data_IF_105002007664
#
_entry.id   IF_105002007664
#
_cell.length_a   1.000
_cell.length_b   1.000
_cell.length_c   1.000
_cell.angle_alpha   90.00
_cell.angle_beta   90.00
_cell.angle_gamma   90.00
#
_symmetry.space_group_name_H-M   'P 1'
#
loop_
_entity.id
_entity.type
_entity.pdbx_description
1 polymer ?
#
# COMPACT_ATOMS: atom_id res chain seq x y z
N UNK A 1 -49.08 -48.23 -58.13
CA UNK A 1 -49.43 -47.26 -57.27
C UNK A 1 -47.87 -47.62 -56.44
N UNK A 2 -47.11 -46.45 -56.76
CA UNK A 2 -45.67 -46.19 -56.25
C UNK A 2 -45.80 -45.00 -54.73
N UNK A 3 -45.20 -46.19 -54.50
CA UNK A 3 -44.50 -45.15 -52.70
C UNK A 3 -43.33 -44.73 -52.69
N UNK A 4 -43.29 -43.44 -52.78
CA UNK A 4 -42.01 -42.42 -52.50
C UNK A 4 -41.29 -42.63 -51.31
N UNK A 5 -40.18 -43.36 -50.81
CA UNK A 5 -39.54 -42.64 -49.74
C UNK A 5 -38.81 -42.30 -49.81
N UNK A 6 -38.47 -40.98 -48.79
CA UNK A 6 -38.34 -39.69 -48.59
C UNK A 6 -36.90 -40.56 -47.49
N UNK A 7 -35.70 -39.71 -48.63
CA UNK A 7 -34.64 -39.96 -47.49
C UNK A 7 -34.29 -39.59 -45.89
N UNK A 8 -34.20 -40.11 -45.08
CA UNK A 8 -34.24 -39.42 -43.45
C UNK A 8 -32.99 -39.31 -43.42
N UNK A 9 -31.97 -39.16 -44.53
CA UNK A 9 -30.48 -38.66 -44.01
C UNK A 9 -29.98 -37.00 -44.29
N UNK A 10 -31.45 -36.15 -44.57
CA UNK A 10 -30.95 -34.93 -44.67
C UNK A 10 -31.09 -34.23 -43.59
N UNK A 11 -32.22 -34.76 -42.19
CA UNK A 11 -32.37 -33.96 -40.55
C UNK A 11 -31.01 -34.25 -39.75
N UNK A 12 -29.96 -34.85 -40.01
CA UNK A 12 -29.45 -35.10 -39.36
C UNK A 12 -27.65 -34.08 -38.68
N UNK A 13 -27.25 -33.48 -40.29
CA UNK A 13 -26.12 -32.53 -40.86
C UNK A 13 -26.88 -31.31 -40.15
N UNK A 14 -27.92 -31.03 -40.38
CA UNK A 14 -28.35 -29.30 -39.65
C UNK A 14 -28.28 -29.45 -37.87
N UNK A 15 -28.17 -30.39 -37.55
CA UNK A 15 -28.09 -30.58 -36.30
C UNK A 15 -26.87 -30.35 -35.20
N UNK A 16 -25.73 -31.19 -36.04
CA UNK A 16 -24.31 -30.68 -36.09
C UNK A 16 -23.89 -29.39 -36.07
N UNK A 17 -24.27 -28.20 -36.71
CA UNK A 17 -23.57 -26.76 -37.41
C UNK A 17 -24.17 -26.12 -35.91
N UNK A 18 -25.16 -26.51 -35.05
CA UNK A 18 -25.54 -25.65 -34.15
C UNK A 18 -24.88 -25.59 -32.75
N UNK A 19 -23.98 -25.99 -32.59
CA UNK A 19 -23.18 -26.77 -31.20
C UNK A 19 -21.62 -26.25 -31.80
N UNK A 20 -21.21 -25.32 -32.90
CA UNK A 20 -20.36 -24.74 -32.81
C UNK A 20 -20.29 -23.09 -32.61
N UNK A 21 -21.25 -22.62 -31.89
CA UNK A 21 -21.39 -21.13 -31.65
C UNK A 21 -21.42 -20.95 -30.10
N UNK A 22 -20.17 -20.54 -29.67
CA UNK A 22 -19.92 -19.65 -28.52
C UNK A 22 -18.56 -20.22 -27.80
N UNK A 23 -17.56 -20.91 -28.07
CA UNK A 23 -16.59 -21.02 -27.46
C UNK A 23 -16.08 -19.34 -27.21
N UNK A 24 -16.16 -18.56 -26.66
CA UNK A 24 -15.43 -17.19 -26.30
C UNK A 24 -13.94 -17.82 -26.38
N UNK A 25 -13.48 -17.39 -26.71
CA UNK A 25 -11.64 -18.07 -26.06
C UNK A 25 -11.42 -17.62 -24.76
N UNK A 26 -11.25 -18.09 -24.16
CA UNK A 26 -10.82 -17.92 -22.31
C UNK A 26 -10.11 -17.15 -23.18
N UNK A 27 -10.31 -15.54 -22.62
CA UNK A 27 -9.26 -14.65 -22.32
C UNK A 27 -8.18 -14.58 -21.44
N UNK A 28 -6.88 -14.97 -22.37
CA UNK A 28 -5.90 -15.36 -21.53
C UNK A 28 -5.02 -14.67 -20.48
N UNK A 29 -5.32 -14.98 -19.52
CA UNK A 29 -5.13 -14.22 -17.92
C UNK A 29 -3.68 -13.37 -17.78
N UNK A 30 -4.34 -12.01 -17.61
CA UNK A 30 -3.23 -10.73 -17.74
C UNK A 30 -2.51 -10.81 -16.90
N UNK A 31 -1.37 -10.75 -16.36
CA UNK A 31 -0.20 -11.05 -15.52
C UNK A 31 0.00 -9.21 -15.05
N UNK A 32 0.10 -8.45 -14.04
CA UNK A 32 0.39 -7.44 -13.11
C UNK A 32 1.59 -7.85 -12.21
N UNK A 33 2.45 -7.22 -12.48
CA UNK A 33 3.82 -7.17 -11.09
C UNK A 33 3.31 -5.86 -10.68
N UNK A 34 3.52 -6.25 -9.33
CA UNK A 34 3.24 -5.02 -8.38
C UNK A 34 4.39 -4.80 -7.39
N UNK A 35 4.96 -3.60 -7.57
CA UNK A 35 6.03 -3.67 -6.78
C UNK A 35 5.69 -2.87 -5.17
N UNK A 36 6.42 -3.48 -4.33
CA UNK A 36 6.41 -2.66 -2.83
C UNK A 36 7.73 -2.65 -1.93
N UNK A 37 7.49 -1.89 -0.56
CA UNK A 37 8.95 -2.24 -0.25
C UNK A 37 8.94 -3.02 0.73
N UNK A 38 9.97 -3.89 1.12
CA UNK A 38 11.07 -4.80 1.71
C UNK A 38 9.88 -5.90 1.33
N UNK A 39 9.86 -6.58 2.54
CA UNK A 39 8.71 -8.08 1.88
C UNK A 39 7.29 -7.64 2.70
N UNK A 40 6.78 -8.97 2.97
CA UNK A 40 5.75 -9.00 3.25
C UNK A 40 4.63 -8.35 4.15
N UNK A 41 4.17 -7.31 4.38
CA UNK A 41 3.59 -6.11 5.28
C UNK A 41 2.53 -6.10 4.85
N UNK A 42 1.68 -4.90 5.89
CA UNK A 42 0.14 -4.60 6.17
C UNK A 42 -0.18 -3.92 5.16
N UNK A 43 0.55 -3.29 4.08
CA UNK A 43 0.58 -2.55 2.92
C UNK A 43 -0.40 -3.88 1.91
N UNK A 44 0.42 -4.65 1.71
CA UNK A 44 0.01 -6.02 0.82
C UNK A 44 -1.54 -6.50 1.19
N UNK A 45 -2.05 -6.09 2.32
CA UNK A 45 -3.32 -7.25 2.53
C UNK A 45 -4.48 -7.22 1.88
N UNK A 46 -4.90 -5.93 1.20
CA UNK A 46 -5.90 -6.45 0.13
C UNK A 46 -5.60 -6.81 -0.99
N UNK A 47 -4.36 -6.79 -1.53
CA UNK A 47 -4.00 -7.93 -2.34
C UNK A 47 -3.75 -9.14 -1.75
N UNK A 48 -3.64 -9.97 -0.79
CA UNK A 48 -3.83 -11.31 -0.22
C UNK A 48 -5.07 -11.26 0.17
N UNK A 49 -5.78 -10.59 0.55
CA UNK A 49 -7.42 -10.81 0.31
C UNK A 49 -7.59 -11.49 -0.86
N UNK A 50 -7.38 -10.18 -2.23
CA UNK A 50 -8.17 -10.05 -2.99
C UNK A 50 -8.00 -11.19 -4.40
N UNK A 51 -6.51 -11.83 -3.37
CA UNK A 51 -5.80 -12.89 -4.36
C UNK A 51 -6.27 -14.28 -3.73
N UNK A 52 -6.80 -14.33 -2.53
CA UNK A 52 -7.40 -15.59 -1.77
C UNK A 52 -8.50 -15.68 -1.78
N UNK A 53 -9.32 -14.40 -2.02
CA UNK A 53 -10.97 -14.95 -2.21
C UNK A 53 -10.97 -14.81 -4.13
N UNK A 54 -10.28 -15.12 -4.72
CA UNK A 54 -10.53 -14.95 -6.33
C UNK A 54 -10.92 -13.59 -6.90
N UNK A 55 -10.84 -12.21 -6.09
CA UNK A 55 -11.20 -11.12 -6.83
C UNK A 55 -10.21 -11.04 -7.89
N UNK A 56 -8.85 -10.69 -7.86
CA UNK A 56 -8.13 -10.74 -8.95
C UNK A 56 -9.09 -11.86 -10.00
N UNK A 57 -9.02 -13.32 -9.80
CA UNK A 57 -8.86 -13.87 -10.25
C UNK A 57 -10.23 -14.07 -11.78
N UNK A 58 -11.46 -13.37 -10.91
CA UNK A 58 -12.32 -13.66 -11.26
C UNK A 58 -12.47 -12.21 -12.47
N UNK A 59 -11.65 -11.19 -12.42
CA UNK A 59 -11.25 -10.21 -13.18
C UNK A 59 -10.11 -10.63 -14.13
N UNK A 60 -9.91 -11.93 -14.57
CA UNK A 60 -8.96 -12.54 -15.28
C UNK A 60 -7.64 -11.67 -14.75
N UNK A 61 -6.94 -11.44 -13.89
CA UNK A 61 -6.01 -11.07 -13.57
C UNK A 61 -5.20 -12.03 -12.89
N UNK A 62 -3.75 -11.87 -12.85
CA UNK A 62 -2.84 -12.28 -12.34
C UNK A 62 -1.84 -11.55 -11.33
N UNK A 63 -1.52 -11.56 -10.20
CA UNK A 63 -0.51 -10.48 -9.72
C UNK A 63 0.49 -10.68 -8.68
N UNK A 64 1.83 -10.02 -9.65
CA UNK A 64 2.93 -10.91 -9.09
C UNK A 64 3.41 -9.96 -8.18
N UNK A 65 4.06 -10.48 -7.05
CA UNK A 65 4.86 -9.25 -5.83
C UNK A 65 6.07 -9.34 -6.66
N UNK A 66 6.86 -8.02 -6.28
CA UNK A 66 8.36 -7.28 -6.66
C UNK A 66 8.59 -6.57 -5.59
N UNK A 67 10.04 -7.21 -4.52
CA UNK A 67 10.24 -6.37 -3.50
C UNK A 67 11.47 -5.44 -4.09
N UNK A 68 11.28 -3.83 -3.71
CA UNK A 68 12.62 -3.15 -3.44
C UNK A 68 12.86 -2.72 -1.86
N UNK A 69 14.05 -2.28 -2.33
CA UNK A 69 14.33 -1.94 -0.33
C UNK A 69 13.98 -0.83 0.49
N UNK A 70 13.54 -0.04 -0.60
CA UNK A 70 13.25 1.75 -0.12
C UNK A 70 11.94 1.89 -0.91
N UNK A 71 11.03 2.87 -0.31
CA UNK A 71 10.38 3.96 -1.00
C UNK A 71 10.06 3.83 -2.06
N UNK A 72 11.72 5.18 -2.08
CA UNK A 72 12.49 5.87 -3.10
C UNK A 72 12.70 4.86 -4.61
N UNK A 73 13.20 3.61 -3.57
CA UNK A 73 13.66 2.24 -4.89
C UNK A 73 12.59 2.12 -5.83
N UNK A 74 11.39 1.97 -5.33
CA UNK A 74 10.49 1.21 -5.67
C UNK A 74 9.89 2.75 -6.93
N UNK A 75 10.11 3.50 -6.73
CA UNK A 75 9.17 4.80 -7.76
C UNK A 75 10.44 4.61 -8.37
N UNK A 76 11.47 4.74 -8.52
CA UNK A 76 12.64 4.37 -9.84
C UNK A 76 12.78 3.34 -10.36
N UNK A 77 12.17 2.20 -9.81
CA UNK A 77 12.02 0.85 -10.94
C UNK A 77 10.22 0.86 -11.57
N UNK A 78 9.62 1.40 -10.53
CA UNK A 78 8.38 1.65 -11.51
C UNK A 78 8.37 2.87 -12.93
N UNK A 79 9.61 3.44 -12.73
CA UNK A 79 9.48 5.34 -13.59
C UNK A 79 10.39 4.12 -15.03
N UNK A 80 11.08 3.20 -14.37
CA UNK A 80 12.12 2.39 -15.07
C UNK A 80 11.35 1.47 -16.33
N UNK A 81 10.02 1.14 -15.57
CA UNK A 81 9.31 0.24 -16.01
C UNK A 81 9.47 -1.27 -15.85
N UNK A 82 10.01 -1.77 -14.75
CA UNK A 82 10.33 -3.03 -14.25
C UNK A 82 9.17 -3.78 -13.57
N UNK A 83 8.05 -3.15 -13.13
CA UNK A 83 6.73 -2.89 -12.83
C UNK A 83 5.81 -2.46 -13.32
N UNK A 84 4.73 -2.78 -13.20
CA UNK A 84 3.52 -1.85 -13.78
C UNK A 84 2.84 -0.98 -12.58
N UNK A 85 2.70 -1.48 -11.67
CA UNK A 85 1.89 -1.05 -10.55
C UNK A 85 2.83 -0.71 -8.99
N UNK A 86 2.56 0.37 -8.46
CA UNK A 86 3.47 0.21 -7.13
C UNK A 86 2.13 0.47 -5.95
N UNK A 87 2.46 -0.08 -4.55
CA UNK A 87 2.02 0.36 -3.47
C UNK A 87 3.70 0.96 -2.55
N UNK A 88 3.50 2.16 -2.08
CA UNK A 88 4.75 2.65 -1.26
C UNK A 88 4.63 3.32 -0.65
N UNK A 89 5.58 4.00 -0.04
CA UNK A 89 5.19 6.07 0.64
C UNK A 89 4.42 6.70 -0.16
N UNK A 90 3.24 7.72 -0.04
CA UNK A 90 2.94 8.31 -0.83
C UNK A 90 3.85 9.90 -1.05
N UNK A 91 4.68 10.28 -0.02
CA UNK A 91 5.82 11.35 -0.24
C UNK A 91 6.29 10.89 -1.20
N UNK A 92 7.06 9.93 -1.57
CA UNK A 92 7.94 9.03 -2.35
C UNK A 92 7.79 8.97 -3.76
N UNK A 93 5.97 9.13 -3.76
CA UNK A 93 5.42 9.02 -5.11
C UNK A 93 5.05 10.68 -5.80
N UNK A 94 5.39 11.05 -5.01
CA UNK A 94 4.55 12.64 -5.32
C UNK A 94 5.68 13.71 -5.67
N UNK A 95 6.97 13.11 -4.99
CA UNK A 95 8.28 13.95 -4.81
C UNK A 95 8.70 13.30 -6.51
N UNK A 96 8.66 11.91 -6.64
CA UNK A 96 8.80 11.38 -8.09
C UNK A 96 8.11 11.98 -9.13
N UNK A 97 7.27 11.93 -9.01
CA UNK A 97 6.16 12.46 -10.37
C UNK A 97 6.52 14.18 -10.72
N UNK A 98 6.47 14.87 -9.05
CA UNK A 98 7.41 16.05 -9.78
C UNK A 98 8.47 16.43 -10.09
N UNK A 99 9.54 15.06 -9.97
CA UNK A 99 11.12 15.35 -10.73
C UNK A 99 10.87 14.81 -11.73
N UNK A 100 9.54 14.53 -12.54
CA UNK A 100 9.57 14.13 -14.00
C UNK A 100 9.15 12.77 -14.08
N UNK A 101 9.05 11.98 -12.94
CA UNK A 101 9.36 10.12 -13.45
C UNK A 101 7.86 9.84 -14.46
N UNK A 102 7.74 9.24 -15.00
CA UNK A 102 6.55 8.60 -15.87
C UNK A 102 5.61 7.63 -15.06
N UNK A 103 5.33 8.49 -13.95
CA UNK A 103 4.27 7.88 -13.02
C UNK A 103 2.88 8.65 -12.74
N UNK A 104 1.42 7.76 -12.38
CA UNK A 104 0.53 9.20 -12.14
C UNK A 104 0.35 8.17 -10.67
N UNK A 105 -0.49 8.78 -9.67
CA UNK A 105 -1.41 8.12 -8.49
C UNK A 105 -2.80 7.73 -8.75
N UNK A 106 -2.94 6.81 -8.34
CA UNK A 106 -4.19 5.83 -9.38
C UNK A 106 -5.01 5.87 -7.46
N UNK A 107 -4.54 5.60 -6.85
CA UNK A 107 -5.13 5.83 -5.11
C UNK A 107 -4.64 6.09 -3.64
N UNK A 108 -4.77 6.58 -2.77
CA UNK A 108 -4.30 6.44 -1.26
C UNK A 108 -4.75 5.56 -0.85
N UNK A 109 -3.76 4.47 -0.46
CA UNK A 109 -4.57 3.36 0.62
C UNK A 109 -4.46 3.54 1.58
N UNK A 110 -3.35 3.63 2.51
CA UNK A 110 -2.94 4.08 3.95
C UNK A 110 -3.50 5.50 4.27
N UNK A 111 -4.90 5.62 4.68
CA UNK A 111 -5.11 7.18 4.60
C UNK A 111 -4.38 7.84 6.44
N UNK A 112 -3.90 7.23 6.73
CA UNK A 112 -3.22 8.07 8.27
C UNK A 112 -1.67 6.77 8.21
N UNK A 113 -1.02 7.52 9.57
CA UNK A 113 0.26 7.15 9.86
C UNK A 113 0.11 5.96 10.58
N UNK A 114 -0.05 4.28 10.58
CA UNK A 114 0.47 3.43 11.33
C UNK A 114 1.61 3.26 12.56
N UNK A 115 2.01 4.53 12.32
CA UNK A 115 3.66 4.32 13.29
C UNK A 115 3.05 4.15 14.69
N UNK A 116 4.12 3.44 15.80
CA UNK A 116 3.76 4.23 17.04
C UNK A 116 5.65 4.43 17.30
N UNK A 117 6.09 5.47 18.08
CA UNK A 117 7.17 5.42 18.48
C UNK A 117 7.65 4.77 19.95
N UNK A 118 8.51 3.64 19.74
CA UNK A 118 8.82 2.68 20.92
C UNK A 118 10.41 3.13 21.23
N UNK A 119 10.69 3.43 22.52
CA UNK A 119 12.39 3.70 23.30
C UNK A 119 12.41 2.69 24.58
N UNK A 120 13.67 2.79 24.52
CA UNK A 120 14.37 2.05 25.44
C UNK A 120 13.46 1.91 26.66
N UNK A 121 13.62 0.55 27.68
CA UNK A 121 12.36 1.07 28.82
C UNK A 121 12.65 1.96 30.02
N UNK A 122 13.99 2.44 29.93
CA UNK A 122 14.16 3.40 30.54
C UNK A 122 13.94 4.91 30.61
N UNK A 123 13.19 4.74 29.25
CA UNK A 123 12.77 5.96 28.94
C UNK A 123 11.13 5.95 28.83
N UNK A 124 10.44 6.88 29.36
CA UNK A 124 9.31 6.72 30.04
C UNK A 124 8.03 7.72 29.44
N UNK A 125 8.86 9.22 28.84
CA UNK A 125 7.93 9.74 28.45
C UNK A 125 8.59 10.51 27.18
N UNK A 126 7.78 11.45 26.38
CA UNK A 126 8.57 12.10 24.94
C UNK A 126 9.70 13.11 25.70
N UNK A 127 9.45 13.60 26.51
CA UNK A 127 10.33 14.92 27.20
C UNK A 127 11.84 14.38 27.20
N UNK A 128 11.82 13.23 27.93
CA UNK A 128 13.33 12.31 27.91
C UNK A 128 14.10 11.76 26.65
N UNK A 129 13.87 11.91 25.70
CA UNK A 129 13.77 12.03 24.40
C UNK A 129 15.34 13.06 23.89
N UNK A 130 15.36 14.20 24.49
CA UNK A 130 15.87 15.21 24.59
C UNK A 130 17.41 14.60 24.56
N UNK A 131 18.45 15.02 23.53
CA UNK A 131 19.62 14.39 23.29
C UNK A 131 19.99 12.75 22.91
N UNK A 132 18.66 11.88 23.10
CA UNK A 132 18.71 10.68 22.72
C UNK A 132 19.04 11.23 20.93
N UNK A 133 19.23 9.56 20.53
CA UNK A 133 19.23 8.94 19.07
C UNK A 133 17.96 8.26 18.84
N UNK A 134 17.29 8.58 17.56
CA UNK A 134 16.42 8.46 17.21
C UNK A 134 16.21 7.71 15.96
N UNK A 135 15.99 6.25 15.53
CA UNK A 135 15.74 6.08 14.55
C UNK A 135 14.36 5.76 13.31
N UNK A 136 14.60 6.59 12.70
CA UNK A 136 13.55 6.71 11.22
C UNK A 136 14.07 6.06 9.74
N UNK A 137 12.98 6.14 9.00
CA UNK A 137 13.18 5.59 7.22
C UNK A 137 14.58 6.58 7.24
N UNK A 138 14.52 7.33 6.61
CA UNK A 138 15.46 8.16 6.10
C UNK A 138 15.80 9.73 6.32
N UNK A 139 16.31 10.39 5.98
CA UNK A 139 16.34 12.53 5.69
C UNK A 139 15.32 12.49 5.02
N UNK A 140 14.64 12.35 4.36
CA UNK A 140 13.63 12.60 3.14
C UNK A 140 12.31 11.69 3.26
N UNK A 141 12.67 10.86 4.37
CA UNK A 141 11.31 9.72 4.66
C UNK A 141 10.05 10.33 5.11
N UNK A 142 9.02 9.67 5.04
CA UNK A 142 7.86 10.42 6.11
C UNK A 142 7.99 10.02 7.41
N UNK A 143 8.30 9.09 8.13
CA UNK A 143 8.68 8.91 9.30
C UNK A 143 9.73 9.86 9.70
N UNK A 144 10.65 10.64 9.55
CA UNK A 144 11.10 11.77 10.08
C UNK A 144 9.98 12.61 10.29
N UNK A 145 9.16 13.17 9.24
CA UNK A 145 8.02 14.13 9.40
C UNK A 145 7.10 13.90 10.39
N UNK A 146 6.78 12.56 10.34
CA UNK A 146 5.86 11.83 11.46
C UNK A 146 6.22 11.76 12.62
N UNK A 147 7.88 11.51 12.82
CA UNK A 147 8.85 12.48 14.40
C UNK A 147 8.41 13.59 14.51
N UNK A 148 8.65 14.33 13.70
CA UNK A 148 8.83 15.84 14.05
C UNK A 148 7.26 16.05 14.56
N UNK A 149 6.28 15.70 13.76
CA UNK A 149 4.79 15.71 14.14
C UNK A 149 4.68 15.45 15.35
N UNK A 150 5.17 14.45 16.38
CA UNK A 150 5.24 14.25 17.54
C UNK A 150 5.93 14.81 18.66
N UNK A 151 7.07 15.08 18.09
CA UNK A 151 7.91 15.32 18.84
C UNK A 151 7.89 17.31 19.25
N UNK A 152 7.45 17.73 18.31
CA UNK A 152 7.44 19.46 18.40
C UNK A 152 6.47 19.84 19.27
N UNK A 153 5.22 19.43 19.24
CA UNK A 153 3.98 19.71 20.53
C UNK A 153 4.24 19.25 21.53
N UNK A 154 5.36 18.50 22.01
CA UNK A 154 6.02 17.85 23.29
C UNK A 154 7.47 18.84 23.71
N UNK A 155 7.13 19.62 22.82
CA UNK A 155 8.58 20.87 23.27
C UNK A 155 10.01 20.28 22.91
N UNK A 156 10.27 19.06 22.19
CA UNK A 156 11.19 18.66 21.21
C UNK A 156 11.45 19.01 19.65
N UNK A 157 12.39 20.26 19.76
CA UNK A 157 12.56 20.57 17.74
C UNK A 157 13.96 19.78 17.65
N UNK A 158 13.54 19.41 16.59
CA UNK A 158 14.93 19.88 15.42
C UNK A 158 16.18 20.01 15.67
N UNK A 159 16.92 19.21 15.87
CA UNK A 159 18.53 19.54 16.84
C UNK A 159 18.46 19.15 18.21
N UNK A 160 17.56 18.82 18.25
CA UNK A 160 17.55 18.89 20.19
C UNK A 160 17.49 16.83 20.66
N UNK A 161 17.77 16.22 19.34
CA UNK A 161 18.16 14.71 19.13
C UNK A 161 18.34 14.51 17.68
N UNK A 162 19.79 13.45 17.77
CA UNK A 162 20.05 12.88 16.96
C UNK A 162 19.40 11.58 16.29
N UNK A 163 19.62 11.79 14.83
CA UNK A 163 18.74 10.60 13.78
C UNK A 163 19.87 10.12 13.23
N UNK A 164 19.19 8.33 13.27
CA UNK A 164 20.00 7.19 12.63
C UNK A 164 18.87 7.36 11.47
N UNK A 165 19.31 6.66 10.34
CA UNK A 165 18.66 6.44 9.52
C UNK A 165 18.59 4.72 9.02
N UNK A 166 17.34 3.88 8.94
CA UNK A 166 17.27 2.64 8.03
C UNK A 166 15.58 2.10 7.37
N UNK A 167 15.48 2.52 6.10
CA UNK A 167 14.61 2.21 5.26
C UNK A 167 13.53 1.06 5.93
N UNK A 168 13.90 -0.15 6.38
CA UNK A 168 13.19 -1.09 6.94
C UNK A 168 12.61 -1.03 8.27
N UNK A 169 11.62 -1.24 8.72
CA UNK A 169 10.71 -1.30 10.14
C UNK A 169 11.56 -2.30 10.98
N UNK A 170 12.26 -3.40 10.48
CA UNK A 170 12.99 -4.87 10.52
C UNK A 170 13.69 -4.38 11.45
N UNK A 171 15.10 -3.67 10.21
CA UNK A 171 15.76 -2.80 10.86
C UNK A 171 16.33 -2.14 11.87
N UNK A 172 15.32 -1.01 11.83
CA UNK A 172 14.87 -0.51 13.11
C UNK A 172 14.54 -1.03 14.20
N UNK A 173 13.55 -1.81 14.14
CA UNK A 173 13.32 -2.89 15.44
C UNK A 173 14.51 -3.52 16.02
N UNK A 174 15.56 -4.25 15.09
CA UNK A 174 16.82 -4.60 15.44
C UNK A 174 17.81 -3.48 16.40
N UNK A 175 17.83 -2.18 15.74
CA UNK A 175 18.68 -1.39 16.08
C UNK A 175 18.00 -1.15 18.05
N UNK A 176 17.13 -0.80 17.73
CA UNK A 176 16.16 -0.64 19.18
C UNK A 176 16.60 -1.88 20.42
N UNK A 177 16.34 -2.97 19.32
CA UNK A 177 16.65 -4.22 20.30
C UNK A 177 18.34 -4.43 20.89
N UNK A 178 18.77 -4.36 20.49
CA UNK A 178 20.71 -4.16 20.27
C UNK A 178 21.03 -2.74 21.39
N UNK A 179 20.02 -1.87 21.68
CA UNK A 179 20.33 -0.62 22.31
C UNK A 179 21.80 0.26 21.60
N UNK A 180 21.70 0.27 20.15
CA UNK A 180 22.16 1.02 19.02
C UNK A 180 21.90 2.16 19.31
N UNK A 181 20.52 2.56 19.53
CA UNK A 181 19.62 3.40 18.97
C UNK A 181 18.28 3.50 20.73
N UNK A 182 17.95 4.45 20.91
CA UNK A 182 17.26 5.16 22.43
C UNK A 182 15.47 5.41 22.09
N UNK A 183 15.51 5.05 21.01
CA UNK A 183 13.97 4.91 20.26
C UNK A 183 13.79 4.58 18.69
N UNK A 184 12.63 3.78 18.36
CA UNK A 184 12.85 4.07 16.94
C UNK A 184 11.19 4.18 16.47
N UNK A 185 10.69 4.39 15.45
CA UNK A 185 9.34 4.35 14.54
C UNK A 185 9.51 3.05 14.31
N UNK A 186 8.18 2.27 14.77
CA UNK A 186 8.26 0.70 14.33
C UNK A 186 6.57 1.33 13.77
N UNK A 187 6.40 -0.20 12.69
CA UNK A 187 5.35 -0.28 11.87
C UNK A 187 4.78 -2.05 12.51
N UNK A 188 3.35 -2.05 12.24
CA UNK A 188 2.95 -3.35 13.18
C UNK A 188 3.55 -4.36 12.42
N UNK A 189 3.27 -5.25 12.90
CA UNK A 189 3.59 -6.01 13.92
C UNK A 189 4.64 -5.69 14.91
N UNK A 190 5.56 -5.45 14.47
CA UNK A 190 6.66 -4.78 15.27
C UNK A 190 6.73 -3.87 16.34
N UNK A 191 5.88 -2.79 16.36
CA UNK A 191 6.03 -2.15 17.38
C UNK A 191 5.02 -3.15 18.44
N UNK A 192 4.53 -4.02 18.15
CA UNK A 192 3.52 -4.86 19.44
C UNK A 192 4.42 -5.96 19.49
N UNK A 193 5.30 -6.57 18.74
CA UNK A 193 6.59 -6.99 19.37
C UNK A 193 7.98 -6.18 20.00
N UNK A 194 8.06 -5.24 20.00
CA UNK A 194 8.69 -4.39 20.87
C UNK A 194 8.24 -3.88 22.78
N UNK A 195 6.53 -3.91 22.12
CA UNK A 195 5.80 -3.50 23.64
C UNK A 195 5.98 -4.95 24.12
N UNK A 196 5.70 -6.37 23.62
CA UNK A 196 5.84 -7.55 24.40
C UNK A 196 7.52 -7.78 25.00
N UNK A 197 8.08 -7.14 24.35
CA UNK A 197 9.62 -7.18 24.78
C UNK A 197 9.97 -6.57 25.88
N UNK A 198 9.01 -5.58 26.19
CA UNK A 198 9.03 -4.73 27.02
C UNK A 198 9.73 -2.99 26.58
N UNK A 199 9.89 -3.02 25.41
CA UNK A 199 10.08 -1.24 25.20
C UNK A 199 9.16 -0.80 25.45
N UNK A 200 9.30 0.90 25.66
CA UNK A 200 8.00 1.42 25.85
C UNK A 200 7.36 2.40 24.89
N UNK A 201 6.33 1.65 24.60
CA UNK A 201 5.45 2.59 23.40
C UNK A 201 5.37 4.24 24.45
N UNK A 202 5.57 5.02 23.66
CA UNK A 202 5.62 6.13 23.81
C UNK A 202 4.33 7.17 23.04
N UNK A 203 3.64 6.72 22.33
CA UNK A 203 2.39 6.66 21.65
C UNK A 203 2.69 6.32 20.11
N UNK A 204 1.15 6.75 19.64
CA UNK A 204 1.17 6.24 18.02
C UNK A 204 1.01 7.73 17.31
N UNK A 205 1.33 8.05 16.10
CA UNK A 205 1.82 8.48 15.13
C UNK A 205 0.79 9.64 14.54
N UNK A 206 -0.10 8.53 14.22
CA UNK A 206 -2.31 9.02 14.12
C UNK A 206 -2.58 10.00 15.02
N UNK A 207 -1.96 10.04 16.26
CA UNK A 207 -2.33 11.37 17.46
C UNK A 207 -2.39 12.67 16.68
N UNK A 208 -1.14 12.23 16.74
CA UNK A 208 -0.21 13.52 16.03
C UNK A 208 -0.49 14.54 14.61
N UNK A 209 -0.87 13.29 13.28
CA UNK A 209 -0.67 13.13 12.26
C UNK A 209 -1.67 12.78 11.15
N UNK A 210 -2.96 12.73 12.26
CA UNK A 210 -4.36 11.73 11.07
C UNK A 210 -4.53 12.10 10.19
N UNK A 211 -4.11 13.43 9.54
CA UNK A 211 -4.24 14.50 8.42
C UNK A 211 -3.14 13.88 7.18
N UNK A 212 -2.41 13.08 7.52
CA UNK A 212 -0.96 12.86 6.37
C UNK A 212 -1.05 11.69 6.37
N UNK A 213 -1.45 11.10 4.58
CA UNK A 213 -1.38 10.11 4.47
C UNK A 213 -0.20 8.76 4.26
N UNK A 214 -0.49 7.88 4.75
CA UNK A 214 0.73 7.17 4.61
C UNK A 214 1.14 6.72 3.32
N UNK A 215 0.13 5.97 2.63
CA UNK A 215 0.48 5.02 0.96
C UNK A 215 -0.33 5.51 0.36
N UNK A 216 0.04 5.24 -0.86
CA UNK A 216 -0.51 5.31 -2.12
C UNK A 216 -0.49 4.05 -2.95
N UNK A 217 -0.88 3.80 -4.05
CA UNK A 217 -0.96 3.22 -5.35
C UNK A 217 -0.59 4.02 -6.99
N UNK A 218 0.55 3.81 -7.18
CA UNK A 218 0.88 4.36 -8.57
C UNK A 218 1.38 3.81 -9.57
N UNK A 219 0.87 3.91 -10.95
CA UNK A 219 1.41 3.46 -12.07
C UNK A 219 2.45 3.78 -12.71
N UNK A 220 3.11 3.06 -13.79
CA UNK A 220 3.52 3.58 -15.24
C UNK A 220 2.60 4.21 -15.81
N UNK A 221 3.33 5.31 -16.44
CA UNK A 221 2.08 6.32 -16.97
C UNK A 221 2.11 5.47 -18.25
N UNK A 222 3.03 5.11 -19.19
CA UNK A 222 2.64 4.33 -20.57
C UNK A 222 2.30 3.05 -20.66
N UNK A 223 2.52 2.44 -19.71
CA UNK A 223 1.72 0.97 -19.47
C UNK A 223 0.34 1.14 -19.32
N UNK A 224 0.26 1.91 -18.30
CA UNK A 224 -1.49 2.46 -17.82
C UNK A 224 -2.15 3.05 -18.76
N UNK A 225 -1.61 4.00 -19.62
CA UNK A 225 -2.05 4.25 -21.48
C UNK A 225 -2.50 3.47 -22.09
N UNK A 226 -1.57 2.17 -22.50
CA UNK A 226 -1.52 1.24 -23.33
C UNK A 226 -2.47 -0.06 -22.72
N UNK A 227 -2.53 -0.23 -21.24
CA UNK A 227 -3.35 -1.32 -20.64
C UNK A 227 -4.64 -0.84 -20.07
N UNK A 228 -5.14 0.53 -20.06
CA UNK A 228 -6.23 0.96 -19.22
C UNK A 228 -7.14 0.55 -18.84
N UNK A 229 -7.84 -0.90 -19.59
CA UNK A 229 -9.21 -1.63 -19.06
C UNK A 229 -8.52 -2.24 -18.44
N UNK A 230 -7.04 -3.19 -18.15
CA UNK A 230 -6.44 -3.59 -16.87
C UNK A 230 -6.37 -2.96 -15.55
N UNK A 231 -5.74 -1.62 -15.61
CA UNK A 231 -5.71 -1.26 -14.56
C UNK A 231 -6.76 -1.02 -13.89
N UNK A 232 -8.11 -0.39 -14.87
CA UNK A 232 -9.59 -0.47 -14.07
C UNK A 232 -10.24 -1.69 -13.89
N UNK A 233 -10.11 -2.87 -14.18
CA UNK A 233 -10.22 -4.22 -13.54
C UNK A 233 -9.41 -4.12 -12.19
N UNK A 234 -8.33 -4.32 -12.47
CA UNK A 234 -7.23 -4.12 -10.78
C UNK A 234 -7.59 -3.32 -10.20
N UNK A 235 -7.96 -1.66 -10.32
CA UNK A 235 -8.52 -1.09 -9.13
C UNK A 235 -9.80 -1.38 -8.69
N UNK A 236 -10.97 -2.14 -9.37
CA UNK A 236 -12.21 -2.60 -9.05
C UNK A 236 -12.24 -3.71 -8.42
N UNK A 237 -10.98 -4.26 -8.26
CA UNK A 237 -11.08 -5.67 -7.65
C UNK A 237 -10.28 -5.76 -6.12
N UNK A 238 -8.95 -4.77 -6.39
CA UNK A 238 -8.22 -4.15 -5.43
C UNK A 238 -9.14 -3.55 -4.49
N UNK A 239 -10.39 -2.37 -4.84
CA UNK A 239 -11.43 -1.88 -4.19
C UNK A 239 -12.06 -2.69 -3.19
N UNK A 240 -12.74 -3.80 -3.93
CA UNK A 240 -13.74 -5.00 -3.29
C UNK A 240 -12.92 -5.69 -2.42
N UNK A 241 -11.58 -6.15 -2.55
CA UNK A 241 -10.79 -6.74 -1.07
C UNK A 241 -10.58 -5.48 -0.59
N UNK A 242 -10.37 -4.59 -0.68
CA UNK A 242 -10.53 -3.34 0.92
C UNK A 242 -11.58 -3.26 1.47
N UNK A 243 -12.63 -2.90 0.87
CA UNK A 243 -14.00 -2.91 1.45
C UNK A 243 -14.03 -3.93 2.39
N UNK A 244 -14.04 -5.57 1.67
CA UNK A 244 -14.09 -7.08 2.44
C UNK A 244 -13.13 -6.87 3.50
N UNK A 245 -11.75 -6.59 3.30
CA UNK A 245 -10.96 -6.74 4.79
C UNK A 245 -11.54 -5.69 5.79
N UNK A 246 -11.55 -4.67 5.17
CA UNK A 246 -12.59 -3.37 6.27
C UNK A 246 -14.29 -4.06 6.63
N UNK A 247 -14.90 -4.95 6.26
CA UNK A 247 -15.79 -5.54 7.04
C UNK A 247 -15.56 -6.51 8.04
N UNK A 248 -15.87 -5.96 9.50
CA UNK A 248 -15.95 -6.50 10.48
C UNK A 248 -16.38 -7.97 10.71
N UNK A 249 -17.35 -8.81 9.61
CA UNK A 249 -17.98 -9.95 9.50
C UNK A 249 -17.14 -10.55 8.94
N UNK A 250 -15.96 -10.31 8.27
CA UNK A 250 -14.74 -11.26 7.81
C UNK A 250 -13.65 -11.41 8.64
N UNK A 251 -13.60 -10.44 9.61
CA UNK A 251 -12.60 -10.67 10.19
C UNK A 251 -11.59 -12.09 10.83
N UNK A 252 -12.66 -12.96 10.84
CA UNK A 252 -12.26 -14.13 11.13
C UNK A 252 -11.33 -14.70 10.26
N UNK A 253 -12.03 -14.85 9.00
CA UNK A 253 -11.64 -15.25 7.96
C UNK A 253 -10.23 -14.69 7.19
N UNK A 254 -10.46 -13.28 7.48
CA UNK A 254 -9.30 -11.80 6.98
C UNK A 254 -7.57 -12.59 7.69
N UNK A 255 -8.05 -12.43 8.97
CA UNK A 255 -7.18 -12.96 10.04
C UNK A 255 -6.29 -14.17 9.50
N UNK A 256 -7.11 -15.22 9.17
CA UNK A 256 -6.52 -16.55 9.07
C UNK A 256 -5.91 -16.50 7.28
N UNK A 257 -6.85 -15.62 6.07
CA UNK A 257 -5.94 -15.45 5.26
C UNK A 257 -4.96 -14.80 5.48
N UNK A 258 -4.55 -13.42 5.99
CA UNK A 258 -3.05 -12.96 5.97
C UNK A 258 -2.31 -13.59 6.75
N UNK A 259 -2.34 -14.52 8.02
CA UNK A 259 -1.43 -15.16 8.62
C UNK A 259 -0.95 -16.49 7.69
N UNK A 260 -1.70 -16.81 6.75
CA UNK A 260 -0.99 -17.89 5.89
C UNK A 260 -0.05 -16.83 4.80
N UNK A 261 -0.75 -15.86 4.25
CA UNK A 261 -0.18 -15.07 3.35
C UNK A 261 1.16 -14.79 3.63
N UNK A 262 1.68 -13.90 5.09
CA UNK A 262 2.11 -12.91 5.17
C UNK A 262 3.52 -13.82 6.28
N UNK A 263 3.01 -14.87 6.57
CA UNK A 263 3.94 -15.93 7.61
C UNK A 263 3.97 -15.51 8.86
N UNK A 264 3.02 -14.54 9.11
CA UNK A 264 2.81 -13.92 10.14
C UNK A 264 2.23 -14.93 11.64
N UNK A 265 2.81 -14.31 12.76
CA UNK A 265 1.99 -14.95 14.12
C UNK A 265 0.31 -14.42 14.50
N UNK A 266 -0.36 -15.53 14.31
CA UNK A 266 -1.80 -15.44 14.19
C UNK A 266 -2.15 -14.69 15.10
N UNK A 267 -0.99 -13.82 16.32
CA UNK A 267 -1.09 -13.10 17.40
C UNK A 267 -0.78 -11.74 17.12
N UNK A 268 -0.14 -11.36 16.03
CA UNK A 268 0.74 -10.26 15.77
C UNK A 268 -0.58 -9.82 14.24
N UNK A 269 -0.85 -10.56 14.22
CA UNK A 269 -2.08 -10.43 12.81
C UNK A 269 -3.09 -9.77 13.20
N UNK A 270 -3.88 -10.71 14.20
CA UNK A 270 -4.44 -10.39 15.14
C UNK A 270 -4.51 -8.70 15.47
N UNK A 271 -3.75 -8.88 16.16
CA UNK A 271 -3.44 -7.15 16.88
C UNK A 271 -3.18 -5.94 15.89
N UNK A 272 -2.99 -6.40 14.80
CA UNK A 272 -2.61 -5.50 13.30
C UNK A 272 -3.61 -5.29 12.83
N UNK A 273 -4.81 -6.17 12.34
CA UNK A 273 -5.91 -6.12 11.82
C UNK A 273 -6.69 -5.60 12.95
N UNK A 274 -7.03 -5.78 13.82
CA UNK A 274 -7.65 -4.50 15.12
C UNK A 274 -7.29 -3.20 15.17
N UNK A 275 -5.70 -2.72 14.94
CA UNK A 275 -5.42 -1.65 14.88
C UNK A 275 -5.84 -1.15 13.58
N UNK A 276 -5.47 -1.24 12.62
CA UNK A 276 -5.81 -0.87 11.33
C UNK A 276 -7.13 -0.55 11.47
N UNK A 277 -7.96 -1.66 11.94
CA UNK A 277 -9.67 -0.93 11.90
C UNK A 277 -9.89 0.32 12.39
N UNK A 278 -9.53 0.10 14.16
CA UNK A 278 -9.20 1.03 14.89
C UNK A 278 -9.11 2.99 14.19
N UNK A 279 -7.70 2.70 13.88
CA UNK A 279 -7.22 3.97 12.93
C UNK A 279 -8.09 4.08 11.39
N UNK A 280 -8.97 3.91 11.14
CA UNK A 280 -9.37 3.82 9.73
C UNK A 280 -8.39 3.68 8.64
N UNK A 281 -7.38 2.77 8.43
CA UNK A 281 -6.10 2.76 7.65
C UNK A 281 -6.57 2.82 6.49
N UNK A 282 -7.30 1.73 5.77
CA UNK A 282 -7.48 1.54 4.33
C UNK A 282 -8.49 2.61 3.44
N UNK A 283 -8.11 3.34 2.83
CA UNK A 283 -9.04 4.23 2.11
C UNK A 283 -10.20 2.86 1.12
N UNK A 284 -11.40 2.66 1.36
CA UNK A 284 -12.44 2.41 1.12
C UNK A 284 -12.77 2.70 -0.52
N UNK A 285 -12.92 3.47 -0.69
CA UNK A 285 -13.62 4.13 -1.61
C UNK A 285 -12.66 4.01 -3.44
N UNK A 286 -11.60 4.06 -3.07
CA UNK A 286 -10.71 3.84 -3.99
C UNK A 286 -10.39 5.54 -4.49
N UNK A 287 -10.51 6.36 -3.59
CA UNK A 287 -10.52 7.88 -3.70
C UNK A 287 -8.65 8.04 -3.61
N UNK A 288 -8.51 9.46 -4.49
CA UNK A 288 -7.35 10.39 -4.12
C UNK A 288 -7.86 12.16 -3.23
N UNK A 289 -7.83 12.19 -2.18
CA UNK A 289 -8.59 13.02 -1.31
C UNK A 289 -7.41 14.01 -2.00
N UNK A 290 -7.47 15.81 -2.92
CA UNK A 290 -6.72 16.42 -2.71
C UNK A 290 -6.30 17.04 -1.66
N UNK A 291 -7.20 17.77 -0.95
CA UNK A 291 -6.52 17.88 0.71
C UNK A 291 -5.68 16.96 1.57
N UNK A 292 -5.76 15.89 1.20
CA UNK A 292 -4.65 15.05 1.88
C UNK A 292 -3.28 14.77 0.90
N UNK A 293 -3.38 15.09 -0.25
CA UNK A 293 -2.25 15.07 -0.90
C UNK A 293 -1.99 16.83 -0.64
N UNK A 294 -2.38 17.42 -0.69
CA UNK A 294 -1.67 19.13 -0.55
C UNK A 294 -1.00 18.89 0.55
N UNK A 295 -1.61 18.64 1.88
CA UNK A 295 -0.34 17.98 3.22
C UNK A 295 0.66 17.69 2.79
N UNK A 296 1.06 16.43 1.60
CA UNK A 296 2.24 16.02 1.33
C UNK A 296 3.43 16.46 0.43
N UNK A 297 2.42 17.78 -0.69
CA UNK A 297 2.97 18.71 -1.31
C UNK A 297 3.55 20.00 -0.11
N UNK A 298 2.96 20.69 0.37
CA UNK A 298 3.83 21.22 1.52
C UNK A 298 4.95 20.60 2.19
N UNK A 299 4.95 19.80 2.64
CA UNK A 299 5.96 19.18 3.30
C UNK A 299 7.66 19.50 1.96
N UNK A 300 6.98 18.85 1.11
CA UNK A 300 7.68 18.97 -0.01
C UNK A 300 8.63 20.22 -0.23
N UNK A 301 7.56 21.11 -0.15
CA UNK A 301 7.95 22.94 -0.75
C UNK A 301 9.28 22.93 -0.30
N UNK A 302 9.78 22.65 1.33
CA UNK A 302 10.76 23.18 1.47
C UNK A 302 12.18 22.44 0.73
N UNK A 303 12.01 21.30 0.29
CA UNK A 303 13.28 20.34 -0.74
C UNK A 303 12.23 20.29 -1.95
N UNK A 304 11.62 21.15 -2.84
CA UNK A 304 11.31 21.37 -3.87
C UNK A 304 11.36 22.65 -4.72
N UNK A 305 11.62 23.58 -3.62
CA UNK A 305 11.46 25.55 -3.94
C UNK A 305 11.18 25.91 -5.22
N UNK A 306 12.07 25.16 -6.43
CA UNK A 306 11.98 25.68 -7.51
C UNK A 306 11.23 24.78 -8.52
N UNK A 307 10.79 24.31 -8.24
CA UNK A 307 10.01 23.29 -8.79
C UNK A 307 8.03 23.39 -9.09
N UNK A 308 7.01 23.26 -9.93
CA UNK A 308 6.14 23.80 -9.68
C UNK A 308 5.27 22.95 -9.88
N UNK A 309 5.12 22.83 -8.21
CA UNK A 309 3.89 21.75 -7.70
C UNK A 309 2.45 21.62 -7.55
N UNK A 310 2.51 21.74 -9.36
CA UNK A 310 1.04 21.31 -9.51
C UNK A 310 0.24 20.14 -9.02
N UNK A 311 -0.95 19.86 -8.13
CA UNK A 311 -1.33 18.85 -7.73
C UNK A 311 -1.85 18.05 -9.45
N UNK A 312 -2.61 18.72 -10.05
CA UNK A 312 -2.94 17.92 -11.28
C UNK A 312 -2.48 16.91 -11.82
N UNK A 313 -0.86 17.70 -11.62
CA UNK A 313 -0.36 16.08 -12.51
C UNK A 313 0.05 15.14 -11.96
N UNK A 314 0.10 15.21 -10.45
CA UNK A 314 0.54 13.29 -10.09
C UNK A 314 -1.10 12.41 -10.29
N UNK A 315 -2.54 13.15 -11.03
CA UNK A 315 -3.29 11.74 -11.53
C UNK A 315 -3.33 11.31 -12.64
N UNK A 316 -3.23 10.67 -12.99
CA UNK A 316 -3.75 9.74 -14.14
C UNK A 316 -5.17 10.25 -14.96
N UNK A 317 -5.18 10.90 -15.64
CA UNK A 317 -6.53 12.08 -16.36
C UNK A 317 -7.32 10.25 -16.21
N UNK A 318 -8.49 10.47 -16.30
CA UNK A 318 -9.87 9.63 -16.51
C UNK A 318 -9.59 8.21 -16.07
N UNK A 319 -8.81 8.08 -14.83
CA UNK A 319 -8.32 6.99 -13.92
C UNK A 319 -8.87 7.26 -12.86
N UNK A 320 -7.82 8.17 -12.51
CA UNK A 320 -7.93 8.65 -10.89
C UNK A 320 -9.40 8.90 -10.45
N UNK A 321 -9.90 8.97 -9.16
CA UNK A 321 -11.18 9.21 -8.84
C UNK A 321 -10.41 10.55 -7.63
N UNK A 322 -10.52 11.75 -8.09
CA UNK A 322 -10.26 12.85 -6.87
C UNK A 322 -11.21 13.33 -6.32
N UNK A 323 -10.95 13.98 -4.66
CA UNK A 323 -12.01 14.43 -4.37
C UNK A 323 -11.70 15.61 -3.67
N UNK A 324 -12.21 16.82 -3.63
CA UNK A 324 -11.64 17.77 -2.77
C UNK A 324 -11.02 17.68 -1.25
#
# INVERSE_FOLDING_TARGET
MFRRIIPVASLLIQLAYAAIASSTPARAIDEIEMGSVGGPTALLWPLYIGTATGMFAAENLDIKQIFAPSSAGVQQQLAAGAFQISDSGLIDQVRAIFEGAPIALVRIEGQVPPYALLAQRTIKTIAELRGKTIMVGGEKDITRVYLERMLTPNGIKAGEYDLLYAGSTLARFAALQSGAVSAAILFPPLNFRAEAAGFTNLGFIVDYAKNLPFSGISVNTSWATRNKERLERFLAAYTKAVVWLNDGNNRSEAVKILVEASKQSPEDTEKSYDMYRKIDFFETKGEVSKKKVAEIIDILRSDMRDKPLDINRLFLPNVTRVTE
#
